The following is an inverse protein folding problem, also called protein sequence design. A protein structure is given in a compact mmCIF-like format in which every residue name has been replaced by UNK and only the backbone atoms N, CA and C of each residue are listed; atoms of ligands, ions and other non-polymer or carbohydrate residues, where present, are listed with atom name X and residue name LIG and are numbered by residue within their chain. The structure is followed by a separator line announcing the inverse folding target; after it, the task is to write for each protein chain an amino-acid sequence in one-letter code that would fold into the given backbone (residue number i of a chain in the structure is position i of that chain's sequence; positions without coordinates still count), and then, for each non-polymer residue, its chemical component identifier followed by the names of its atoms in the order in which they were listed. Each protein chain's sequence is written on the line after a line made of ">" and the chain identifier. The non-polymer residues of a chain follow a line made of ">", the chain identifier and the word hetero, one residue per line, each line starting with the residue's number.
data_IF_293329069175
#
_entry.id   IF_293329069175
#
_cell.length_a   1.000
_cell.length_b   1.000
_cell.length_c   1.000
_cell.angle_alpha   90.00
_cell.angle_beta   90.00
_cell.angle_gamma   90.00
#
_symmetry.space_group_name_H-M   'P 1'
#
loop_
_entity.id
_entity.type
_entity.pdbx_description
1 polymer ?
#
# COMPACT_ATOMS: atom_id res chain seq x y z
N UNK A 1 -40.04 14.76 -2.48
CA UNK A 1 -39.36 13.91 -3.72
C UNK A 1 -37.80 14.14 -4.57
N UNK A 2 -37.47 13.66 -3.76
CA UNK A 2 -35.40 13.42 -3.88
C UNK A 2 -35.67 12.80 -5.49
N UNK A 3 -34.80 13.44 -6.34
CA UNK A 3 -34.43 11.91 -7.52
C UNK A 3 -32.97 12.41 -7.51
N UNK A 4 -33.10 11.34 -7.12
CA UNK A 4 -31.07 10.57 -6.67
C UNK A 4 -30.35 10.11 -8.32
N UNK A 5 -29.63 11.12 -8.81
CA UNK A 5 -29.29 10.79 -9.97
C UNK A 5 -27.62 9.69 -9.35
N UNK A 6 -27.64 9.07 -9.93
CA UNK A 6 -26.24 7.88 -9.67
C UNK A 6 -25.32 7.75 -10.63
N UNK A 7 -23.98 7.99 -10.69
CA UNK A 7 -23.23 8.06 -12.16
C UNK A 7 -22.84 6.31 -11.86
N UNK A 8 -23.30 5.92 -13.15
CA UNK A 8 -22.44 4.37 -13.53
C UNK A 8 -21.21 5.58 -14.18
N UNK A 9 -19.98 4.72 -13.51
CA UNK A 9 -18.78 4.98 -13.43
C UNK A 9 -17.58 4.24 -15.08
N UNK A 10 -18.13 4.33 -16.48
CA UNK A 10 -17.45 3.92 -17.35
C UNK A 10 -16.41 4.87 -17.90
N UNK A 11 -14.65 4.83 -17.30
CA UNK A 11 -13.76 4.96 -17.71
C UNK A 11 -13.25 4.58 -19.25
N UNK A 12 -14.15 5.80 -20.18
CA UNK A 12 -14.07 5.27 -21.23
C UNK A 12 -12.68 7.05 -22.19
N UNK A 13 -11.83 6.18 -22.65
CA UNK A 13 -11.37 7.51 -23.26
C UNK A 13 -11.81 7.67 -24.65
N UNK A 14 -11.62 9.10 -24.87
CA UNK A 14 -12.67 9.44 -25.85
C UNK A 14 -12.45 8.80 -27.29
N UNK A 15 -14.02 8.42 -27.95
CA UNK A 15 -14.10 7.67 -29.34
C UNK A 15 -14.22 8.74 -30.64
N UNK A 16 -13.21 8.82 -30.91
CA UNK A 16 -13.62 9.36 -32.32
C UNK A 16 -14.54 7.79 -33.18
N UNK A 17 -15.64 8.44 -33.43
CA UNK A 17 -16.50 7.16 -34.14
C UNK A 17 -16.29 7.28 -35.66
N UNK A 18 -15.28 6.24 -35.69
CA UNK A 18 -14.98 5.65 -37.07
C UNK A 18 -16.16 4.33 -37.31
N UNK A 19 -16.60 4.53 -37.65
CA UNK A 19 -17.58 2.93 -38.90
C UNK A 19 -16.73 1.97 -39.35
N UNK A 20 -16.03 1.67 -38.30
CA UNK A 20 -15.38 0.11 -38.58
C UNK A 20 -15.58 -0.73 -37.65
N UNK A 21 -15.98 -1.96 -38.70
CA UNK A 21 -16.18 -3.27 -37.69
C UNK A 21 -15.80 -3.17 -36.38
N UNK A 22 -16.64 -3.38 -34.91
CA UNK A 22 -16.55 -3.88 -34.12
C UNK A 22 -15.34 -5.57 -33.83
N UNK A 23 -14.82 -5.24 -33.90
CA UNK A 23 -14.02 -6.40 -32.81
C UNK A 23 -14.32 -6.77 -31.82
N UNK A 24 -15.08 -7.77 -31.28
CA UNK A 24 -15.71 -7.98 -30.25
C UNK A 24 -14.40 -8.29 -29.31
N UNK A 25 -14.55 -7.53 -28.03
CA UNK A 25 -13.45 -7.28 -27.09
C UNK A 25 -14.12 -8.80 -26.36
N UNK A 26 -12.51 -9.50 -26.12
CA UNK A 26 -13.10 -10.60 -25.03
C UNK A 26 -12.76 -10.01 -23.90
N UNK A 27 -13.64 -10.66 -22.72
CA UNK A 27 -14.28 -10.03 -21.54
C UNK A 27 -13.77 -11.41 -20.59
N UNK A 28 -12.40 -10.86 -19.99
CA UNK A 28 -12.40 -12.01 -18.10
C UNK A 28 -13.00 -11.22 -17.35
N UNK A 29 -13.78 -11.93 -16.25
CA UNK A 29 -13.81 -11.14 -14.71
C UNK A 29 -13.26 -12.13 -13.97
N UNK A 30 -12.83 -11.64 -12.69
CA UNK A 30 -11.91 -11.85 -11.79
C UNK A 30 -11.94 -10.91 -10.31
N UNK A 31 -10.88 -11.48 -9.55
CA UNK A 31 -10.50 -10.37 -8.37
C UNK A 31 -9.51 -9.66 -9.03
N UNK A 32 -9.32 -8.13 -8.91
CA UNK A 32 -7.81 -7.49 -9.30
C UNK A 32 -7.39 -7.59 -8.06
N UNK A 33 -6.25 -7.81 -8.08
CA UNK A 33 -5.00 -7.46 -7.60
C UNK A 33 -4.00 -6.50 -7.48
N UNK A 34 -3.69 -5.98 -6.62
CA UNK A 34 -2.21 -4.63 -7.10
C UNK A 34 -1.04 -5.06 -5.73
N UNK A 35 0.18 -5.37 -6.41
CA UNK A 35 1.37 -5.07 -5.78
C UNK A 35 2.19 -3.72 -6.09
N UNK A 36 2.91 -3.31 -5.00
CA UNK A 36 3.53 -2.26 -5.07
C UNK A 36 5.03 -3.23 -4.88
N UNK A 37 6.14 -2.88 -5.15
CA UNK A 37 7.35 -3.21 -5.21
C UNK A 37 8.45 -1.93 -4.46
N UNK A 38 9.11 -1.87 -4.17
CA UNK A 38 9.73 -1.30 -3.01
C UNK A 38 11.22 -1.47 -3.04
N UNK A 39 12.21 -1.17 -4.18
CA UNK A 39 13.47 -1.31 -4.59
C UNK A 39 14.57 -1.28 -3.28
N UNK A 40 15.40 -2.24 -2.87
CA UNK A 40 16.23 -2.07 -1.60
C UNK A 40 17.46 -1.21 -1.90
N UNK A 41 18.39 -1.16 -0.87
CA UNK A 41 19.59 -0.57 -1.62
C UNK A 41 20.60 -0.84 -2.37
N UNK A 42 20.55 -1.72 -3.26
CA UNK A 42 21.53 -2.38 -4.23
C UNK A 42 20.64 -2.44 -5.70
N UNK A 43 19.43 -2.08 -5.41
CA UNK A 43 18.62 -1.51 -6.75
C UNK A 43 17.12 -0.79 -6.55
N UNK A 44 17.53 0.77 -6.25
CA UNK A 44 16.30 1.10 -5.54
C UNK A 44 15.75 1.67 -6.90
N UNK A 45 13.84 1.87 -6.86
CA UNK A 45 13.14 1.95 -7.32
C UNK A 45 11.93 1.19 -6.85
N UNK A 46 10.79 2.11 -7.57
CA UNK A 46 8.91 1.74 -6.94
C UNK A 46 8.66 0.53 -8.68
N UNK A 47 7.81 -0.03 -7.98
CA UNK A 47 7.22 -0.51 -9.46
C UNK A 47 5.68 -1.01 -8.96
N UNK A 48 4.83 -1.02 -9.73
CA UNK A 48 3.80 -1.78 -9.78
C UNK A 48 3.60 -2.60 -10.14
N UNK A 49 3.09 -3.98 -10.06
CA UNK A 49 1.66 -4.99 -10.78
C UNK A 49 0.81 -4.96 -10.58
N UNK A 50 -0.33 -5.38 -11.59
CA UNK A 50 -2.12 -5.83 -11.49
C UNK A 50 -2.02 -6.98 -12.23
N UNK A 51 -2.46 -7.87 -11.40
CA UNK A 51 -3.29 -9.16 -11.98
C UNK A 51 -4.94 -9.13 -11.79
N UNK A 52 -4.85 -10.46 -12.39
CA UNK A 52 -6.53 -10.53 -12.09
C UNK A 52 -6.35 -12.26 -12.02
N UNK A 53 -7.04 -12.51 -10.80
CA UNK A 53 -7.78 -14.02 -10.46
C UNK A 53 -9.13 -14.29 -11.05
N UNK A 54 -9.00 -15.34 -11.77
CA UNK A 54 -10.77 -15.63 -12.36
C UNK A 54 -11.02 -16.54 -11.29
N UNK A 55 -12.15 -16.96 -11.54
CA UNK A 55 -13.37 -17.70 -10.74
C UNK A 55 -12.70 -19.52 -10.67
N UNK A 56 -11.92 -19.94 -11.57
CA UNK A 56 -11.07 -20.81 -11.50
C UNK A 56 -9.69 -21.00 -10.67
N UNK A 57 -8.99 -19.70 -10.22
CA UNK A 57 -8.19 -19.26 -9.61
C UNK A 57 -6.68 -19.59 -10.24
N UNK A 58 -7.08 -19.32 -11.53
CA UNK A 58 -6.38 -18.65 -12.60
C UNK A 58 -5.89 -17.20 -12.71
N UNK A 59 -4.41 -16.80 -12.24
CA UNK A 59 -3.79 -15.30 -12.05
C UNK A 59 -3.46 -15.50 -13.31
N UNK A 60 -3.95 -14.20 -14.10
CA UNK A 60 -2.99 -13.61 -15.22
C UNK A 60 -2.81 -12.15 -14.83
N UNK A 61 -1.05 -12.05 -15.22
CA UNK A 61 -0.92 -10.56 -14.90
C UNK A 61 -1.26 -9.58 -16.00
N UNK A 62 -1.83 -8.06 -15.55
CA UNK A 62 -2.54 -7.36 -16.51
C UNK A 62 -1.54 -6.01 -17.11
N UNK A 63 -1.31 -6.10 -18.51
CA UNK A 63 -0.60 -4.55 -19.08
C UNK A 63 -1.79 -3.62 -19.44
N UNK A 64 -1.34 -2.95 -17.90
CA UNK A 64 -2.73 -1.26 -17.80
C UNK A 64 -2.03 0.42 -18.22
N UNK A 65 -2.04 0.63 -19.18
CA UNK A 65 -1.78 1.55 -19.35
C UNK A 65 -1.76 2.96 -18.47
N UNK A 66 -0.97 3.62 -18.21
CA UNK A 66 -1.15 4.72 -17.30
C UNK A 66 -2.19 5.10 -17.14
N UNK A 67 -3.06 5.66 -18.35
CA UNK A 67 -4.15 6.59 -18.53
C UNK A 67 -5.36 6.05 -17.78
N UNK A 68 -5.41 4.41 -17.63
CA UNK A 68 -6.21 3.49 -17.03
C UNK A 68 -6.11 3.68 -15.77
N UNK A 69 -4.70 3.52 -15.00
CA UNK A 69 -4.31 3.63 -13.87
C UNK A 69 -4.70 5.00 -13.01
N UNK A 70 -4.66 6.24 -13.77
CA UNK A 70 -5.31 7.43 -12.94
C UNK A 70 -6.44 7.54 -13.58
N UNK A 71 -7.50 6.41 -13.88
CA UNK A 71 -9.16 6.40 -13.77
C UNK A 71 -8.96 6.27 -11.94
N UNK A 72 -7.73 6.01 -11.28
CA UNK A 72 -7.89 5.36 -9.54
C UNK A 72 -8.37 3.73 -9.51
N UNK A 73 -7.65 3.17 -10.44
CA UNK A 73 -7.97 2.05 -10.39
C UNK A 73 -7.06 0.66 -9.35
N UNK A 74 -6.76 1.75 -8.65
CA UNK A 74 -5.80 1.22 -7.25
C UNK A 74 -7.31 1.07 -6.40
N UNK A 75 -8.45 2.02 -6.18
CA UNK A 75 -9.33 1.46 -5.35
C UNK A 75 -9.84 0.61 -6.01
N UNK A 76 -10.00 -0.50 -5.87
CA UNK A 76 -10.28 -1.53 -7.10
C UNK A 76 -9.62 -2.85 -6.94
N UNK A 77 -8.28 -2.23 -6.02
CA UNK A 77 -7.44 -3.79 -5.41
C UNK A 77 -8.33 -4.64 -4.74
N UNK A 78 -8.36 -5.70 -4.57
CA UNK A 78 -9.50 -6.81 -4.24
C UNK A 78 -10.76 -6.56 -4.53
N UNK A 79 -11.14 -5.85 -5.03
CA UNK A 79 -12.85 -6.03 -5.76
C UNK A 79 -12.49 -6.84 -7.05
N UNK A 80 -13.81 -7.22 -7.32
CA UNK A 80 -14.33 -7.70 -8.38
C UNK A 80 -14.39 -6.76 -9.78
N UNK A 81 -13.47 -7.21 -10.79
CA UNK A 81 -13.78 -6.38 -12.12
C UNK A 81 -13.75 -7.06 -13.30
N UNK A 82 -14.67 -7.12 -14.55
CA UNK A 82 -14.24 -7.09 -15.76
C UNK A 82 -13.30 -6.34 -16.74
N UNK A 83 -12.42 -7.02 -17.06
CA UNK A 83 -11.37 -6.59 -17.89
C UNK A 83 -11.72 -6.98 -19.47
N UNK A 84 -11.79 -5.67 -20.17
CA UNK A 84 -11.69 -5.79 -21.78
C UNK A 84 -10.51 -6.03 -22.06
N UNK A 85 -10.09 -7.01 -22.88
CA UNK A 85 -8.93 -7.20 -23.49
C UNK A 85 -9.23 -7.19 -25.04
N UNK A 86 -8.08 -7.05 -25.98
CA UNK A 86 -7.95 -7.14 -27.33
C UNK A 86 -8.21 -8.25 -27.79
N UNK A 87 -8.87 -8.87 -28.98
CA UNK A 87 -9.23 -10.29 -29.87
C UNK A 87 -7.85 -10.91 -29.88
N UNK A 88 -7.95 -12.21 -29.62
CA UNK A 88 -7.02 -13.39 -29.50
C UNK A 88 -5.53 -13.33 -29.96
N UNK A 89 -5.47 -12.46 -31.23
CA UNK A 89 -4.45 -12.24 -32.02
C UNK A 89 -3.54 -10.94 -31.05
N UNK A 90 -3.72 -10.31 -30.51
CA UNK A 90 -3.10 -9.13 -29.80
C UNK A 90 -3.40 -8.56 -28.18
N UNK A 91 -3.79 -10.47 -27.57
CA UNK A 91 -4.65 -10.35 -26.19
C UNK A 91 -3.29 -10.43 -25.41
N UNK A 92 -2.02 -10.66 -25.31
CA UNK A 92 -1.44 -10.78 -24.50
C UNK A 92 -0.04 -9.98 -25.34
N UNK A 93 1.24 -9.13 -23.94
CA UNK A 93 2.54 -9.04 -24.51
C UNK A 93 3.14 -9.81 -24.55
N UNK A 94 4.49 -9.50 -25.20
CA UNK A 94 5.47 -10.20 -25.37
C UNK A 94 5.86 -11.01 -23.99
N UNK A 95 5.98 -10.37 -23.20
CA UNK A 95 6.24 -10.80 -21.58
C UNK A 95 4.87 -11.61 -20.98
N UNK A 96 3.75 -12.53 -22.00
CA UNK A 96 3.02 -12.87 -21.62
C UNK A 96 1.38 -11.91 -20.31
N UNK A 97 1.83 -10.56 -20.46
CA UNK A 97 0.70 -10.15 -19.68
C UNK A 97 -0.38 -9.84 -20.57
N UNK A 98 -1.53 -9.96 -19.59
CA UNK A 98 -2.75 -9.36 -20.93
C UNK A 98 -2.81 -7.92 -20.80
N UNK A 99 -2.71 -8.03 -21.82
CA UNK A 99 -3.16 -6.11 -22.47
C UNK A 99 -4.67 -5.75 -21.84
N UNK A 100 -4.99 -4.29 -21.29
CA UNK A 100 -5.89 -4.09 -20.88
C UNK A 100 -6.52 -3.06 -21.66
N UNK A 101 -7.79 -2.89 -22.42
CA UNK A 101 -8.62 -2.08 -22.88
C UNK A 101 -9.33 -0.87 -22.06
N UNK A 102 -9.84 -1.80 -21.05
CA UNK A 102 -11.04 -1.55 -20.22
C UNK A 102 -11.27 -1.81 -18.71
N UNK A 103 -11.41 -1.51 -17.90
CA UNK A 103 -11.45 -2.25 -16.87
C UNK A 103 -13.43 -1.22 -16.50
N UNK A 104 -14.19 -2.39 -15.71
CA UNK A 104 -15.56 -2.40 -15.25
C UNK A 104 -15.21 -2.69 -13.88
N UNK A 105 -15.78 -2.42 -12.95
CA UNK A 105 -15.73 -2.59 -11.31
C UNK A 105 -17.10 -3.30 -11.57
N UNK A 106 -17.21 -4.41 -11.39
CA UNK A 106 -18.35 -5.52 -11.18
C UNK A 106 -19.09 -5.13 -9.85
N UNK A 107 -19.94 -4.55 -9.88
CA UNK A 107 -20.42 -4.45 -8.07
C UNK A 107 -21.31 -3.13 -8.12
N UNK A 108 -21.41 -2.39 -7.15
CA UNK A 108 -21.95 -1.23 -6.72
C UNK A 108 -20.77 -0.44 -6.57
N UNK A 109 -19.92 0.56 -6.26
CA UNK A 109 -18.95 1.52 -6.01
C UNK A 109 -19.33 1.54 -4.41
N UNK A 110 -18.61 0.16 -3.51
CA UNK A 110 -18.44 0.38 -1.96
C UNK A 110 -17.44 1.37 -1.58
N UNK A 111 -17.98 2.32 -0.90
CA UNK A 111 -16.90 2.70 0.02
C UNK A 111 -16.12 1.98 0.64
N UNK A 112 -14.60 1.90 0.16
CA UNK A 112 -13.96 1.11 1.06
C UNK A 112 -14.23 1.17 2.14
N UNK A 113 -14.14 -0.28 3.13
CA UNK A 113 -14.54 -0.43 4.62
C UNK A 113 -13.34 0.37 5.34
N UNK A 114 -13.72 0.71 6.39
CA UNK A 114 -12.76 1.09 7.50
C UNK A 114 -12.12 0.35 7.73
N UNK A 115 -10.73 -0.01 7.76
CA UNK A 115 -9.79 -0.80 8.90
C UNK A 115 -9.98 -0.80 10.02
N UNK A 116 -10.81 -1.66 10.74
CA UNK A 116 -11.08 -1.21 12.14
C UNK A 116 -11.02 -2.59 13.03
N UNK A 117 -10.51 -2.38 14.05
CA UNK A 117 -10.27 -4.02 14.79
C UNK A 117 -9.13 -4.68 14.90
N UNK A 118 -9.44 -5.84 15.59
CA UNK A 118 -7.77 -6.49 15.21
C UNK A 118 -7.76 -6.93 13.70
N UNK A 119 -6.11 -6.98 13.18
CA UNK A 119 -5.75 -7.23 12.02
C UNK A 119 -4.91 -8.33 12.20
N UNK A 120 -5.12 -9.73 12.72
CA UNK A 120 -4.28 -10.36 13.19
C UNK A 120 -3.55 -10.52 11.63
N UNK A 121 -1.94 -10.72 11.82
CA UNK A 121 -1.06 -11.08 10.62
C UNK A 121 -0.18 -12.65 10.46
N UNK A 122 0.26 -13.30 10.15
CA UNK A 122 0.94 -14.21 9.92
C UNK A 122 2.42 -14.32 9.18
N UNK A 123 3.76 -13.92 10.11
CA UNK A 123 4.93 -13.97 9.43
C UNK A 123 5.17 -15.62 8.98
N UNK A 124 5.82 -16.24 8.02
CA UNK A 124 6.03 -17.23 7.34
C UNK A 124 7.24 -16.95 6.31
N UNK A 125 8.17 -17.39 7.37
CA UNK A 125 9.58 -17.62 7.14
C UNK A 125 10.10 -18.62 6.26
N UNK A 126 9.90 -18.18 5.06
CA UNK A 126 10.04 -19.79 3.27
C UNK A 126 11.74 -18.93 3.05
N UNK A 127 12.39 -20.76 3.14
CA UNK A 127 13.64 -20.87 2.99
C UNK A 127 13.60 -21.30 1.20
N UNK A 128 14.62 -20.56 0.74
CA UNK A 128 14.78 -21.23 -0.65
C UNK A 128 15.34 -22.59 -0.51
N UNK A 129 15.64 -23.25 -1.22
CA UNK A 129 16.05 -24.79 -0.92
C UNK A 129 17.65 -25.01 -1.03
N UNK A 130 18.15 -24.13 -1.43
CA UNK A 130 19.92 -23.66 -2.03
C UNK A 130 20.76 -22.95 -0.69
N UNK A 131 19.90 -22.34 -0.52
CA UNK A 131 20.39 -21.07 0.70
C UNK A 131 19.95 -21.83 2.27
N UNK A 132 21.69 -21.99 3.19
CA UNK A 132 21.01 -22.26 4.01
C UNK A 132 20.81 -21.64 5.26
N UNK A 133 20.90 -20.24 5.58
CA UNK A 133 21.26 -19.11 5.97
C UNK A 133 19.37 -19.08 6.01
N UNK A 134 19.28 -18.79 7.82
CA UNK A 134 18.12 -18.53 8.52
C UNK A 134 18.25 -16.98 9.04
N UNK A 135 18.43 -15.99 8.26
CA UNK A 135 18.92 -14.56 8.88
C UNK A 135 18.28 -14.22 10.21
N UNK A 136 17.12 -14.56 10.77
CA UNK A 136 16.74 -14.66 12.18
C UNK A 136 15.64 -15.31 12.07
N UNK A 137 15.74 -15.84 13.66
CA UNK A 137 14.74 -16.62 14.72
C UNK A 137 13.61 -16.72 15.01
N UNK A 138 12.45 -17.51 14.80
CA UNK A 138 11.32 -17.99 14.90
C UNK A 138 11.09 -16.89 16.16
N UNK A 139 12.09 -17.01 17.28
CA UNK A 139 11.58 -15.31 18.48
C UNK A 139 11.58 -14.09 17.92
N UNK A 140 12.24 -13.45 16.53
CA UNK A 140 12.79 -12.34 16.33
C UNK A 140 11.67 -11.98 16.10
N UNK A 141 10.78 -12.74 14.95
CA UNK A 141 9.46 -12.72 13.94
C UNK A 141 8.11 -12.82 14.81
N UNK A 142 8.10 -13.61 15.88
CA UNK A 142 6.80 -13.49 17.03
C UNK A 142 7.09 -12.34 17.87
N UNK A 143 8.43 -11.75 18.64
CA UNK A 143 8.59 -10.59 19.02
C UNK A 143 8.13 -9.43 18.13
N UNK A 144 8.24 -9.24 16.64
CA UNK A 144 7.73 -8.04 15.80
C UNK A 144 6.70 -7.90 15.85
N UNK A 145 5.47 -8.85 16.25
CA UNK A 145 4.35 -8.28 16.45
C UNK A 145 3.98 -7.85 18.19
N UNK A 146 4.67 -7.62 19.01
CA UNK A 146 4.38 -7.41 20.54
C UNK A 146 4.06 -5.65 20.55
N UNK A 147 3.36 -5.41 21.71
CA UNK A 147 2.69 -4.20 22.48
C UNK A 147 3.81 -3.73 22.80
N UNK A 148 5.45 -3.21 21.92
CA UNK A 148 6.37 -2.96 22.71
C UNK A 148 7.06 -1.77 21.74
N UNK A 149 7.61 -0.59 22.30
CA UNK A 149 8.60 0.57 21.41
C UNK A 149 8.98 -0.35 20.02
N UNK A 150 8.69 -0.24 18.81
CA UNK A 150 9.45 -0.78 17.98
C UNK A 150 8.57 -2.00 17.27
N UNK A 151 7.55 -2.59 18.05
CA UNK A 151 7.14 -3.98 17.46
C UNK A 151 5.37 -3.09 16.85
N UNK A 152 5.19 -4.26 16.07
CA UNK A 152 4.09 -3.46 14.86
C UNK A 152 2.88 -3.48 15.46
N UNK A 153 2.74 -4.27 17.12
CA UNK A 153 1.44 -3.80 17.46
C UNK A 153 1.16 -2.43 17.85
N UNK A 154 2.30 -2.50 18.74
CA UNK A 154 2.52 -0.94 19.39
C UNK A 154 2.57 -0.15 17.68
N UNK A 155 3.37 -0.06 17.23
CA UNK A 155 3.17 0.86 15.54
C UNK A 155 1.85 1.15 15.13
N UNK A 156 1.50 0.17 14.93
CA UNK A 156 -0.49 0.16 14.00
C UNK A 156 -1.34 1.07 15.25
N UNK A 157 -0.98 0.32 16.55
CA UNK A 157 -2.11 1.24 17.33
C UNK A 157 -2.11 2.68 17.77
N UNK A 158 -0.86 2.85 17.21
CA UNK A 158 -0.13 4.58 17.56
C UNK A 158 -0.43 5.46 16.28
N UNK A 159 -0.01 4.34 15.17
CA UNK A 159 -0.41 5.42 14.10
C UNK A 159 -2.20 5.54 13.42
N UNK A 160 -3.13 4.45 14.45
CA UNK A 160 -4.72 4.43 13.80
C UNK A 160 -5.17 5.00 15.56
N UNK A 161 -4.50 5.55 16.06
CA UNK A 161 -5.26 5.75 17.47
C UNK A 161 -5.78 4.56 18.06
N UNK A 162 -5.10 3.55 18.17
CA UNK A 162 -6.48 2.51 18.90
C UNK A 162 -7.08 1.92 17.80
N UNK A 163 -7.71 2.44 16.69
CA UNK A 163 -8.50 2.31 16.05
C UNK A 163 -8.06 0.78 15.36
N UNK A 164 -7.11 0.15 15.13
CA UNK A 164 -6.48 -1.18 14.41
C UNK A 164 -5.55 -1.93 15.67
N UNK A 165 -5.07 -2.99 16.01
CA UNK A 165 -4.17 -3.55 16.47
C UNK A 165 -3.86 -4.88 15.32
N UNK A 166 -3.09 -5.54 16.17
CA UNK A 166 -2.31 -6.79 15.12
C UNK A 166 -2.80 -8.01 16.15
N UNK A 167 -3.26 -8.08 16.95
CA UNK A 167 -3.26 -8.89 18.22
C UNK A 167 -3.92 -10.46 17.71
N UNK A 168 -2.86 -11.87 17.98
CA UNK A 168 -3.80 -12.58 17.83
C UNK A 168 -2.73 -12.91 16.33
N UNK A 169 -1.82 -11.82 15.34
CA UNK A 169 -0.93 -12.47 15.26
C UNK A 169 0.06 -13.14 15.51
N UNK A 170 0.61 -13.71 14.56
CA UNK A 170 1.58 -15.30 15.03
C UNK A 170 2.81 -15.25 14.24
N UNK A 171 3.36 -16.28 14.66
CA UNK A 171 4.76 -16.61 13.90
C UNK A 171 4.98 -18.32 13.07
N UNK A 172 5.56 -18.41 12.23
CA UNK A 172 6.23 -19.96 12.28
C UNK A 172 7.62 -20.17 12.25
N UNK A 173 8.16 -21.24 12.95
CA UNK A 173 10.00 -21.73 12.14
C UNK A 173 10.04 -21.67 10.84
N UNK A 174 11.15 -21.85 10.08
CA UNK A 174 11.44 -21.80 8.73
C UNK A 174 10.95 -22.55 8.36
N UNK A 175 10.73 -23.04 7.16
CA UNK A 175 9.98 -23.89 6.50
C UNK A 175 10.81 -23.67 5.24
N UNK A 176 10.99 -24.98 4.24
CA UNK A 176 12.05 -24.85 3.18
C UNK A 176 11.40 -25.35 1.90
N UNK A 177 11.53 -24.41 0.50
CA UNK A 177 10.44 -24.06 0.05
C UNK A 177 10.99 -25.32 -1.28
N UNK A 178 10.23 -25.75 -1.88
CA UNK A 178 10.75 -26.92 -3.05
C UNK A 178 11.59 -26.82 -3.74
N UNK A 179 11.47 -25.74 -4.22
CA UNK A 179 12.58 -25.19 -5.14
C UNK A 179 13.56 -23.91 -4.76
N UNK A 180 14.90 -23.75 -5.79
CA UNK A 180 16.51 -23.22 -5.74
C UNK A 180 15.60 -22.13 -5.77
N UNK A 181 16.79 -20.92 -4.97
CA UNK A 181 16.41 -19.39 -5.00
C UNK A 181 15.89 -19.26 -6.76
N UNK A 182 16.57 -19.38 -7.90
CA UNK A 182 16.50 -19.13 -9.29
C UNK A 182 15.05 -19.83 -9.60
N UNK A 183 14.54 -20.69 -8.87
CA UNK A 183 13.12 -21.67 -9.21
C UNK A 183 11.62 -20.52 -8.87
N UNK A 184 12.07 -19.22 -8.31
CA UNK A 184 11.55 -18.56 -7.93
C UNK A 184 11.81 -17.24 -8.37
N UNK A 185 12.85 -16.75 -8.71
CA UNK A 185 13.24 -15.54 -8.80
C UNK A 185 14.71 -15.45 -10.23
N UNK A 186 14.26 -15.44 -11.11
CA UNK A 186 15.06 -15.58 -12.27
C UNK A 186 16.17 -14.65 -12.11
N UNK A 187 16.17 -13.07 -11.91
CA UNK A 187 17.52 -12.30 -11.42
C UNK A 187 17.44 -11.71 -10.00
N UNK A 188 18.21 -12.58 -9.10
CA UNK A 188 18.03 -12.63 -7.84
C UNK A 188 18.30 -11.30 -7.09
N UNK A 189 18.06 -9.80 -6.71
CA UNK A 189 18.53 -8.40 -6.06
C UNK A 189 18.58 -7.83 -7.24
N UNK A 190 17.68 -8.12 -8.33
CA UNK A 190 17.51 -7.19 -9.47
C UNK A 190 16.32 -7.13 -10.49
N UNK A 191 15.61 -6.24 -11.14
CA UNK A 191 15.23 -6.83 -12.24
C UNK A 191 13.35 -6.16 -11.56
N UNK A 192 12.64 -7.02 -12.23
CA UNK A 192 11.16 -7.06 -11.19
C UNK A 192 10.41 -8.65 -11.46
N UNK A 193 11.55 -9.67 -12.08
CA UNK A 193 10.86 -10.80 -12.32
C UNK A 193 10.51 -12.07 -11.92
N UNK A 194 10.71 -11.78 -9.99
CA UNK A 194 10.34 -12.74 -9.09
C UNK A 194 8.87 -13.08 -9.50
N UNK A 195 8.89 -14.48 -9.06
CA UNK A 195 7.59 -15.46 -9.25
C UNK A 195 6.71 -15.41 -7.87
N UNK A 196 6.24 -13.86 -7.50
CA UNK A 196 5.53 -13.86 -6.34
C UNK A 196 4.26 -14.82 -6.03
N UNK A 197 3.57 -15.07 -7.20
CA UNK A 197 2.44 -16.37 -7.11
C UNK A 197 2.90 -17.53 -6.76
N UNK A 198 3.88 -17.79 -6.92
CA UNK A 198 4.75 -19.42 -7.09
C UNK A 198 5.31 -19.06 -5.33
N UNK A 199 5.57 -18.03 -5.27
CA UNK A 199 6.47 -18.01 -3.77
C UNK A 199 5.50 -17.94 -2.64
N UNK A 200 4.43 -17.11 -2.79
CA UNK A 200 3.16 -17.44 -1.64
C UNK A 200 2.72 -18.79 -1.91
N UNK A 201 2.13 -19.28 -3.11
CA UNK A 201 1.64 -20.85 -3.29
C UNK A 201 2.68 -21.98 -2.54
N UNK A 202 3.77 -21.84 -2.80
CA UNK A 202 4.86 -22.80 -2.32
C UNK A 202 4.77 -22.75 -0.53
N UNK A 203 5.00 -20.98 -0.07
CA UNK A 203 5.10 -21.15 1.34
C UNK A 203 3.68 -21.69 2.07
N UNK A 204 2.97 -20.72 1.75
CA UNK A 204 1.71 -20.74 2.32
C UNK A 204 1.63 -22.39 2.15
N UNK A 205 1.29 -23.65 1.15
CA UNK A 205 1.63 -24.98 1.28
C UNK A 205 2.36 -25.57 2.53
N UNK A 206 3.64 -25.00 2.11
CA UNK A 206 4.47 -25.23 3.60
C UNK A 206 4.18 -25.89 4.69
N UNK A 207 3.36 -25.21 5.20
CA UNK A 207 2.78 -24.57 6.23
C UNK A 207 1.26 -25.07 6.65
N UNK A 208 0.80 -25.29 5.58
CA UNK A 208 -0.66 -26.09 5.59
C UNK A 208 -1.09 -27.02 6.71
N UNK A 209 0.00 -27.69 7.22
CA UNK A 209 -0.37 -28.76 8.31
C UNK A 209 -0.22 -28.19 9.98
N UNK A 210 -0.12 -26.90 9.68
CA UNK A 210 0.79 -26.37 11.05
C UNK A 210 0.04 -25.00 11.42
N UNK A 211 -0.66 -24.48 10.36
CA UNK A 211 -1.12 -23.13 10.21
C UNK A 211 -3.08 -23.57 9.41
N UNK A 212 -3.85 -22.76 10.51
CA UNK A 212 -4.92 -22.80 10.25
C UNK A 212 -5.26 -21.44 9.76
N UNK A 213 -5.15 -20.97 8.39
CA UNK A 213 -5.64 -19.81 7.67
C UNK A 213 -6.72 -18.75 8.25
N UNK A 214 -8.35 -20.20 8.41
CA UNK A 214 -9.58 -19.84 8.38
C UNK A 214 -9.27 -19.25 10.15
N UNK A 215 -7.95 -19.72 10.95
CA UNK A 215 -8.17 -18.98 12.21
C UNK A 215 -9.47 -19.94 13.01
N UNK A 216 -9.74 -20.97 12.94
CA UNK A 216 -10.97 -21.11 13.45
C UNK A 216 -11.93 -20.69 13.82
N UNK A 217 -12.52 -19.63 13.13
CA UNK A 217 -13.27 -18.58 12.69
C UNK A 217 -12.94 -17.16 13.28
N UNK A 218 -11.87 -16.76 14.00
CA UNK A 218 -10.74 -15.66 13.42
C UNK A 218 -10.02 -15.50 12.43
N UNK A 219 -10.19 -15.42 11.22
CA UNK A 219 -9.32 -15.81 10.21
C UNK A 219 -7.87 -14.42 10.13
N UNK A 220 -7.03 -15.32 10.07
CA UNK A 220 -5.94 -13.98 9.82
C UNK A 220 -5.92 -13.08 8.70
N UNK A 221 -5.99 -11.55 8.83
CA UNK A 221 -6.21 -10.81 7.46
C UNK A 221 -5.05 -10.88 6.64
N UNK A 222 -3.48 -11.64 6.75
CA UNK A 222 -2.52 -10.79 6.08
C UNK A 222 -1.51 -11.88 6.64
N UNK A 223 -0.47 -12.25 5.54
CA UNK A 223 0.62 -13.24 5.33
C UNK A 223 1.66 -12.19 5.10
N UNK A 224 2.77 -12.02 5.93
CA UNK A 224 4.42 -11.71 5.86
C UNK A 224 5.64 -13.38 5.38
N UNK A 225 5.02 -12.93 4.25
CA UNK A 225 6.54 -14.42 3.31
C UNK A 225 7.65 -13.05 4.09
N UNK A 226 9.02 -14.19 5.09
CA UNK A 226 9.83 -13.50 4.84
C UNK A 226 10.89 -14.43 4.45
N UNK A 227 11.78 -13.99 3.47
CA UNK A 227 12.75 -14.87 2.73
C UNK A 227 14.09 -14.75 3.43
N UNK A 228 14.66 -15.66 2.86
CA UNK A 228 16.26 -15.98 3.59
C UNK A 228 17.30 -16.04 2.56
N UNK A 229 17.26 -15.18 1.26
CA UNK A 229 17.68 -14.28 0.45
C UNK A 229 16.95 -13.49 -0.50
N UNK A 230 17.53 -13.01 -1.39
CA UNK A 230 17.40 -12.09 -2.37
C UNK A 230 15.90 -12.35 -2.85
N UNK A 231 15.12 -10.90 -3.13
CA UNK A 231 13.97 -11.54 -3.91
C UNK A 231 14.39 -10.80 -5.06
N UNK A 232 13.28 -10.30 -5.77
CA UNK A 232 14.06 -9.43 -6.84
C UNK A 232 14.72 -7.99 -6.73
N UNK A 233 14.42 -7.12 -6.88
CA UNK A 233 14.76 -5.48 -6.69
C UNK A 233 14.45 -5.43 -5.48
N UNK A 234 13.40 -6.06 -5.17
CA UNK A 234 12.01 -5.46 -4.06
C UNK A 234 11.82 -6.06 -2.95
N UNK A 235 11.04 -5.15 -1.85
CA UNK A 235 10.35 -5.55 -1.14
C UNK A 235 9.14 -5.38 -2.01
N UNK A 236 7.75 -6.44 -1.49
CA UNK A 236 6.41 -6.37 -2.21
C UNK A 236 5.68 -6.17 -1.32
N UNK A 237 4.40 -5.72 -1.57
CA UNK A 237 3.31 -5.42 -0.48
C UNK A 237 2.22 -5.30 -1.23
N UNK A 238 0.75 -5.75 -0.75
CA UNK A 238 -0.78 -5.02 -1.46
C UNK A 238 -1.34 -6.39 -0.96
N UNK A 239 -1.66 -7.70 -2.25
CA UNK A 239 -2.32 -9.27 -2.09
C UNK A 239 -2.42 -10.04 -2.84
N UNK A 240 -2.72 -10.63 -2.24
CA UNK A 240 -2.90 -12.54 -3.41
C UNK A 240 -4.61 -12.92 -3.28
N UNK A 241 -5.34 -12.62 -4.14
CA UNK A 241 -6.37 -13.34 -4.29
C UNK A 241 -6.30 -15.17 -3.92
N UNK A 242 -7.01 -15.57 -2.74
CA UNK A 242 -6.76 -17.53 -2.69
C UNK A 242 -7.66 -17.88 -1.92
N UNK A 243 -7.73 -18.96 -1.97
CA UNK A 243 -8.57 -19.79 -1.27
C UNK A 243 -7.58 -20.63 0.00
N UNK A 244 -7.48 -20.17 1.08
CA UNK A 244 -6.55 -21.33 2.08
C UNK A 244 -7.81 -21.37 3.11
N UNK A 245 -7.47 -22.80 3.61
CA UNK A 245 -8.20 -23.50 4.77
C UNK A 245 -10.20 -22.66 4.38
N UNK A 246 -10.47 -23.22 2.98
CA UNK A 246 -11.87 -23.01 3.05
C UNK A 246 -12.29 -21.40 2.78
N UNK A 247 -11.11 -20.30 3.16
CA UNK A 247 -11.40 -19.08 3.20
C UNK A 247 -10.88 -18.45 1.90
N UNK A 248 -12.15 -18.45 0.70
CA UNK A 248 -11.69 -17.26 -0.26
C UNK A 248 -11.81 -15.84 -0.01
N UNK A 249 -10.40 -15.23 0.14
CA UNK A 249 -10.27 -13.87 -0.20
C UNK A 249 -9.21 -13.46 -1.10
N UNK A 250 -9.11 -11.83 -1.46
CA UNK A 250 -7.76 -11.54 -1.24
C UNK A 250 -7.14 -11.06 0.31
N UNK A 251 -6.00 -11.91 0.28
CA UNK A 251 -5.00 -11.87 1.61
C UNK A 251 -4.08 -10.69 1.15
N UNK A 252 -4.06 -10.23 2.13
CA UNK A 252 -3.06 -8.72 2.65
C UNK A 252 -1.68 -9.79 2.44
N UNK A 253 -0.89 -9.06 2.03
CA UNK A 253 0.72 -10.29 1.25
C UNK A 253 1.32 -9.10 1.15
N UNK A 254 2.85 -9.63 2.05
CA UNK A 254 3.81 -8.78 1.81
C UNK A 254 5.44 -10.41 1.54
N UNK A 255 5.89 -10.08 0.44
CA UNK A 255 7.20 -10.64 0.96
C UNK A 255 8.42 -9.34 0.84
N UNK A 256 9.41 -10.44 1.87
CA UNK A 256 10.32 -9.45 2.46
C UNK A 256 11.96 -10.27 2.28
N UNK A 257 12.39 -9.74 1.22
CA UNK A 257 13.98 -10.21 1.67
C UNK A 257 14.57 -9.59 3.02
N UNK A 258 15.89 -10.43 3.18
CA UNK A 258 16.23 -10.24 4.46
C UNK A 258 16.42 -8.32 4.63
N UNK A 259 16.98 -7.48 3.74
CA UNK A 259 16.81 -6.24 3.96
C UNK A 259 16.23 -5.38 4.46
N UNK A 260 14.63 -6.35 3.95
CA UNK A 260 13.76 -5.12 4.41
C UNK A 260 13.19 -5.68 5.73
N UNK A 261 13.23 -6.83 6.41
CA UNK A 261 12.99 -7.28 7.92
C UNK A 261 13.62 -6.79 8.89
N UNK A 262 14.62 -6.42 8.10
CA UNK A 262 15.87 -5.80 9.16
C UNK A 262 15.70 -4.07 9.54
N UNK A 263 14.23 -3.31 9.02
CA UNK A 263 13.69 -2.46 9.27
C UNK A 263 12.23 -2.74 9.76
N UNK A 264 11.94 -2.33 10.62
CA UNK A 264 10.34 -2.12 10.92
C UNK A 264 9.90 -1.46 10.32
N UNK A 265 10.05 -0.19 10.06
CA UNK A 265 9.75 0.77 8.72
C UNK A 265 9.19 0.29 7.27
N UNK A 266 9.96 -0.50 6.99
CA UNK A 266 9.54 -0.80 5.71
C UNK A 266 8.46 -2.26 5.69
N UNK A 267 9.01 -3.14 6.85
CA UNK A 267 7.46 -4.53 7.15
C UNK A 267 6.30 -3.48 7.13
N UNK A 268 6.13 -2.24 8.22
CA UNK A 268 5.46 -1.34 8.44
C UNK A 268 4.62 -1.09 6.94
N UNK A 269 5.65 -0.37 5.93
CA UNK A 269 5.30 -0.16 4.66
C UNK A 269 4.63 -0.88 3.45
N UNK A 270 5.21 -2.11 3.58
CA UNK A 270 4.65 -3.30 2.87
C UNK A 270 3.39 -4.08 3.64
N UNK A 271 2.90 -3.94 4.65
CA UNK A 271 1.75 -4.12 5.69
C UNK A 271 0.68 -2.62 5.05
N UNK A 272 1.29 -1.93 5.17
CA UNK A 272 0.81 -0.31 4.21
C UNK A 272 -0.23 -0.40 3.34
N UNK A 273 0.76 -1.23 2.12
CA UNK A 273 -0.08 -1.83 0.80
C UNK A 273 -1.01 -2.94 1.06
N UNK A 274 -0.55 -3.75 2.03
CA UNK A 274 -1.75 -5.03 2.28
C UNK A 274 -2.99 -3.97 2.79
N UNK A 275 -3.06 -3.07 3.49
CA UNK A 275 -4.25 -2.34 3.87
C UNK A 275 -4.80 -1.45 2.51
N UNK A 276 -3.74 -1.43 1.52
CA UNK A 276 -4.85 -0.44 0.48
C UNK A 276 -3.77 0.92 0.25
N UNK A 277 -3.25 0.84 1.13
CA UNK A 277 -2.43 2.06 0.71
C UNK A 277 -1.51 2.64 -0.73
N UNK A 278 -1.50 3.41 -1.37
CA UNK A 278 -0.39 3.14 -2.28
C UNK A 278 0.58 4.31 -1.77
N UNK A 279 1.28 4.27 -2.52
CA UNK A 279 2.80 4.87 -2.18
C UNK A 279 2.01 6.33 -2.41
N UNK A 280 3.01 7.19 -0.87
CA UNK A 280 2.92 8.91 -1.54
C UNK A 280 4.76 9.04 -1.59
N UNK A 281 3.99 10.38 -2.57
CA UNK A 281 5.24 11.24 -3.22
C UNK A 281 5.23 12.87 -2.63
N UNK A 282 6.28 13.31 -3.45
CA UNK A 282 6.76 14.76 -3.09
C UNK A 282 5.72 15.67 -4.43
N UNK A 283 6.14 17.03 -4.59
CA UNK A 283 5.89 17.70 -5.31
C UNK A 283 6.70 18.04 -6.57
N UNK A 284 7.75 17.50 -6.97
CA UNK A 284 8.69 17.51 -7.26
C UNK A 284 8.55 16.89 -8.80
N UNK A 285 7.20 16.46 -9.40
CA UNK A 285 7.02 16.11 -10.36
C UNK A 285 7.90 14.83 -11.22
N UNK A 286 8.55 14.43 -10.47
CA UNK A 286 9.26 12.81 -10.70
C UNK A 286 8.85 11.80 -10.14
N UNK A 287 9.49 10.84 -10.60
CA UNK A 287 8.37 8.79 -10.21
C UNK A 287 9.08 8.05 -9.35
N UNK A 288 9.74 9.30 -8.74
CA UNK A 288 9.91 8.51 -7.09
C UNK A 288 9.48 8.65 -6.22
N UNK A 289 8.64 7.75 -5.27
CA UNK A 289 7.86 8.04 -4.16
C UNK A 289 9.21 8.17 -3.07
N UNK A 290 10.33 7.72 -2.78
CA UNK A 290 10.89 7.75 -1.65
C UNK A 290 11.47 9.00 -0.94
N UNK A 291 10.78 10.28 -1.26
CA UNK A 291 11.49 11.46 -1.05
C UNK A 291 10.78 12.49 0.12
N UNK A 292 9.79 12.10 -0.38
CA UNK A 292 8.98 13.09 1.24
C UNK A 292 9.41 12.01 2.69
N UNK A 293 9.99 12.79 3.68
CA UNK A 293 10.33 12.03 4.65
C UNK A 293 8.85 11.81 5.78
N UNK A 294 8.03 12.85 5.62
CA UNK A 294 6.92 12.62 6.22
C UNK A 294 5.69 11.69 6.36
N UNK A 295 5.64 10.82 5.51
CA UNK A 295 5.17 9.61 5.44
C UNK A 295 5.66 8.18 5.20
N UNK A 296 5.11 6.98 5.70
CA UNK A 296 6.31 5.69 5.94
C UNK A 296 6.00 4.89 4.65
N UNK A 297 5.01 5.46 3.49
CA UNK A 297 4.31 5.08 2.31
C UNK A 297 5.08 5.66 1.14
N UNK A 298 6.33 6.78 1.50
CA UNK A 298 6.90 7.36 1.19
C UNK A 298 8.81 7.12 1.70
N UNK A 299 9.63 7.79 2.33
CA UNK A 299 10.76 7.56 2.97
C UNK A 299 10.47 6.55 3.74
N UNK A 300 10.52 5.35 4.01
CA UNK A 300 10.18 4.51 4.74
C UNK A 300 11.20 4.63 6.21
N UNK A 301 12.05 4.80 5.66
CA UNK A 301 13.32 4.74 6.89
C UNK A 301 14.27 6.17 6.87
N UNK A 302 13.99 6.60 5.99
CA UNK A 302 14.71 8.23 6.30
C UNK A 302 14.06 9.09 7.30
N UNK A 303 14.68 9.80 7.90
CA UNK A 303 14.11 10.15 9.18
C UNK A 303 13.58 9.81 9.97
N UNK A 304 14.12 8.30 9.83
CA UNK A 304 13.66 7.12 10.65
C UNK A 304 13.80 7.57 12.41
N UNK A 305 13.11 7.09 13.13
CA UNK A 305 14.19 6.73 14.57
C UNK A 305 14.61 5.28 14.60
N UNK A 306 14.91 4.93 15.41
CA UNK A 306 15.77 3.51 15.89
C UNK A 306 15.50 2.79 16.59
N UNK A 307 15.59 1.52 16.40
CA UNK A 307 15.64 0.25 17.44
C UNK A 307 16.65 -0.86 17.72
N UNK A 308 17.30 -1.46 18.25
CA UNK A 308 18.60 -2.06 18.65
C UNK A 308 17.69 -3.47 17.97
N UNK A 309 16.52 -3.74 17.94
CA UNK A 309 16.50 -5.50 17.61
C UNK A 309 15.71 -5.02 15.70
N UNK A 310 14.85 -4.22 15.97
CA UNK A 310 14.18 -4.25 14.31
C UNK A 310 14.85 -3.07 13.52
N UNK A 311 15.62 -2.11 13.68
CA UNK A 311 16.67 -1.36 12.47
C UNK A 311 15.67 -0.01 13.06
N UNK A 312 15.51 0.61 11.65
CA UNK A 312 14.50 1.95 11.19
C UNK A 312 13.20 1.43 11.57
N UNK A 313 12.40 2.12 12.33
CA UNK A 313 11.46 2.37 12.82
C UNK A 313 10.17 2.96 11.68
N UNK A 314 9.14 2.30 11.24
CA UNK A 314 7.98 3.58 10.46
C UNK A 314 8.01 4.76 11.51
N UNK A 315 7.34 5.74 10.04
CA UNK A 315 6.91 7.10 11.04
C UNK A 315 4.76 6.74 10.63
N UNK A 316 4.86 8.23 11.31
CA UNK A 316 2.91 7.85 10.61
C UNK A 316 2.53 7.68 9.12
N UNK A 317 1.76 7.47 9.07
CA UNK A 317 1.30 7.99 7.58
C UNK A 317 0.71 9.29 7.36
N UNK A 318 0.61 9.87 6.25
CA UNK A 318 -0.29 10.88 5.90
C UNK A 318 -1.57 10.52 6.28
N UNK A 319 -2.16 12.30 6.85
CA UNK A 319 -4.03 12.32 6.75
C UNK A 319 -4.61 11.98 5.53
N UNK A 320 -4.25 12.06 4.56
CA UNK A 320 -5.09 11.30 3.45
C UNK A 320 -5.31 9.85 3.55
N UNK A 321 -4.07 8.95 3.80
CA UNK A 321 -4.19 7.75 4.13
C UNK A 321 -4.57 7.26 5.07
N UNK A 322 -4.67 8.16 6.53
CA UNK A 322 -5.53 7.75 7.97
C UNK A 322 -6.92 8.33 7.24
N UNK A 323 -7.51 9.15 6.70
CA UNK A 323 -8.91 9.00 6.28
C UNK A 323 -9.68 8.03 5.32
N UNK A 324 -8.65 7.98 4.50
CA UNK A 324 -8.65 6.87 3.70
C UNK A 324 -9.16 5.36 4.29
N UNK A 325 -8.49 5.28 5.27
CA UNK A 325 -8.47 3.66 6.05
C UNK A 325 -9.62 3.94 7.16
N UNK A 326 -10.49 5.78 7.29
CA UNK A 326 -10.97 5.61 8.50
C UNK A 326 -10.41 5.40 9.95
N UNK A 327 -9.64 6.03 9.93
CA UNK A 327 -8.93 6.47 11.25
C UNK A 327 -8.88 7.73 12.61
N UNK A 328 -9.72 8.91 11.32
CA UNK A 328 -10.00 10.03 12.11
C UNK A 328 -11.31 9.46 12.74
N UNK A 329 -11.56 9.92 14.14
CA UNK A 329 -13.14 10.04 14.31
C UNK A 329 -13.50 11.36 13.79
N UNK A 330 -14.72 11.28 13.50
CA UNK A 330 -15.65 12.18 12.84
C UNK A 330 -15.20 13.97 13.14
N UNK A 331 -15.03 14.11 14.58
CA UNK A 331 -15.26 15.37 15.03
C UNK A 331 -13.69 15.62 15.28
N UNK A 332 -12.58 14.54 14.78
CA UNK A 332 -11.23 14.81 14.50
C UNK A 332 -11.14 15.49 13.00
N UNK A 333 -11.87 15.16 11.85
CA UNK A 333 -11.51 16.09 10.77
C UNK A 333 -12.39 17.04 10.36
N UNK A 334 -11.85 18.15 10.26
CA UNK A 334 -12.61 19.15 9.41
C UNK A 334 -12.61 19.18 7.87
N UNK A 335 -13.70 19.53 7.34
CA UNK A 335 -13.93 19.64 6.06
C UNK A 335 -14.69 21.01 5.52
N UNK A 336 -13.50 21.91 4.85
CA UNK A 336 -14.32 23.12 4.50
C UNK A 336 -15.10 23.28 3.22
N UNK A 337 -16.08 23.53 3.36
CA UNK A 337 -16.91 24.50 2.34
C UNK A 337 -16.23 25.22 1.33
N UNK A 338 -16.79 25.00 0.00
CA UNK A 338 -16.12 25.57 -1.20
C UNK A 338 -16.34 27.41 -1.00
N UNK A 339 -15.02 28.47 -0.52
CA UNK A 339 -15.67 29.48 -0.60
C UNK A 339 -15.38 29.94 0.62
N UNK A 340 -15.46 29.08 2.26
CA UNK A 340 -15.39 29.58 3.01
C UNK A 340 -14.39 29.96 4.09
N UNK A 341 -13.80 31.01 4.20
CA UNK A 341 -13.19 31.66 5.10
C UNK A 341 -13.21 31.49 6.29
N UNK A 342 -12.26 30.58 7.19
CA UNK A 342 -12.61 30.37 8.62
C UNK A 342 -11.28 29.76 9.21
N UNK A 343 -11.01 29.87 10.62
CA UNK A 343 -9.81 29.56 11.44
C UNK A 343 -10.22 28.34 12.08
N UNK A 344 -9.27 26.85 12.31
CA UNK A 344 -9.29 25.94 12.83
C UNK A 344 -8.19 26.21 13.74
N UNK A 345 -8.40 25.41 14.84
CA UNK A 345 -7.42 24.93 15.73
C UNK A 345 -6.59 23.07 15.14
N UNK A 346 -5.54 23.15 15.13
CA UNK A 346 -4.93 21.57 14.33
C UNK A 346 -3.60 21.19 15.53
N UNK A 347 -4.25 20.23 16.13
CA UNK A 347 -3.68 19.44 16.93
C UNK A 347 -2.98 18.64 16.04
N UNK A 348 -1.38 18.41 16.03
CA UNK A 348 -0.28 17.78 15.39
C UNK A 348 -1.07 15.98 15.05
N UNK A 349 -0.70 15.25 14.37
CA UNK A 349 -1.11 14.15 13.85
C UNK A 349 -1.46 13.05 14.73
N UNK A 350 0.35 13.06 15.75
CA UNK A 350 0.56 11.71 16.12
C UNK A 350 -0.24 12.01 17.53
N UNK A 351 -1.09 13.37 18.23
CA UNK A 351 -1.79 13.52 19.17
C UNK A 351 -2.44 12.06 19.38
N UNK A 352 -2.78 11.19 20.36
CA UNK A 352 -3.58 10.17 20.42
C UNK A 352 -5.34 11.16 21.15
N UNK A 353 -4.33 11.72 22.14
CA UNK A 353 -6.17 12.69 23.33
C UNK A 353 -6.09 13.80 22.61
N UNK A 354 -5.82 14.23 21.30
CA UNK A 354 -6.23 15.72 20.49
C UNK A 354 -7.79 16.19 21.12
N UNK A 355 -7.86 17.49 21.07
CA UNK A 355 -8.63 17.83 21.82
C UNK A 355 -9.88 18.77 20.20
N UNK A 356 -9.00 18.74 19.66
CA UNK A 356 -9.15 19.75 18.28
C UNK A 356 -8.81 18.48 17.05
N UNK A 357 -9.44 19.30 15.87
CA UNK A 357 -8.98 18.51 14.77
C UNK A 357 -7.69 18.35 14.77
N UNK A 358 -7.40 16.84 13.89
CA UNK A 358 -5.89 16.71 13.00
C UNK A 358 -5.63 16.49 11.97
N UNK A 359 -7.12 17.21 11.08
CA UNK A 359 -6.79 17.21 10.04
C UNK A 359 -7.69 18.15 9.01
N UNK A 360 -7.49 18.61 8.03
CA UNK A 360 -7.98 19.59 7.27
C UNK A 360 -8.18 18.78 5.70
N UNK A 361 -9.63 18.83 5.03
CA UNK A 361 -9.82 18.31 4.11
C UNK A 361 -10.36 19.67 3.28
N UNK A 362 -9.53 20.15 2.47
CA UNK A 362 -10.47 20.91 1.52
C UNK A 362 -10.33 20.51 -0.05
N UNK A 363 -11.36 19.75 -0.58
CA UNK A 363 -12.13 19.40 -1.77
C UNK A 363 -11.76 20.63 -2.74
N UNK A 364 -11.60 19.91 -3.96
CA UNK A 364 -11.48 20.91 -5.59
C UNK A 364 -12.56 20.67 -5.93
N UNK A 365 -12.37 19.29 -6.66
CA UNK A 365 -13.64 18.64 -6.99
C UNK A 365 -13.28 16.99 -6.16
N UNK A 366 -14.22 16.40 -7.13
CA UNK A 366 -14.71 14.82 -6.74
C UNK A 366 -13.16 13.95 -6.57
N UNK A 367 -12.00 14.48 -6.90
CA UNK A 367 -11.19 13.67 -7.39
C UNK A 367 -9.62 14.34 -7.11
N UNK A 368 -9.72 15.65 -6.99
CA UNK A 368 -8.75 16.50 -6.23
C UNK A 368 -9.03 17.42 -5.34
N UNK A 369 -7.96 17.45 -4.43
CA UNK A 369 -8.30 17.92 -3.01
C UNK A 369 -6.99 18.50 -2.21
N UNK A 370 -6.84 19.07 -1.23
CA UNK A 370 -5.80 19.17 -0.23
C UNK A 370 -6.16 18.53 1.09
N UNK A 371 -5.09 18.33 1.72
CA UNK A 371 -5.47 17.47 3.14
C UNK A 371 -4.15 18.07 4.08
N UNK A 372 -4.24 18.45 5.08
CA UNK A 372 -3.78 19.67 5.82
C UNK A 372 -3.23 19.06 7.03
N UNK A 373 -2.49 18.47 7.42
CA UNK A 373 -1.90 18.17 9.09
C UNK A 373 -0.73 19.01 9.30
N UNK A 374 -0.84 18.95 11.23
CA UNK A 374 0.73 19.52 11.59
C UNK A 374 1.20 18.18 12.20
N UNK A 375 2.68 17.79 12.08
CA UNK A 375 3.27 16.77 12.03
C UNK A 375 5.02 17.93 13.21
N UNK A 376 5.43 17.34 14.52
CA UNK A 376 5.66 17.60 15.18
C UNK A 376 6.96 16.05 15.58
N UNK A 377 8.12 16.41 16.07
CA UNK A 377 8.97 15.36 16.19
C UNK A 377 8.58 14.59 17.69
N UNK A 378 7.98 14.62 18.05
CA UNK A 378 7.51 13.88 19.29
C UNK A 378 6.65 12.45 19.38
N UNK A 379 6.57 11.63 20.17
CA UNK A 379 6.39 10.72 20.21
C UNK A 379 7.82 9.79 19.84
N UNK A 380 7.18 8.21 19.82
CA UNK A 380 8.33 7.20 19.33
C UNK A 380 8.96 7.33 17.88
N UNK A 381 7.51 7.19 16.72
CA UNK A 381 7.80 6.83 15.24
C UNK A 381 8.10 8.74 15.13
N UNK A 382 7.49 9.36 15.02
CA UNK A 382 7.87 10.84 14.79
C UNK A 382 9.15 11.84 15.37
N UNK A 383 9.86 11.12 16.19
CA UNK A 383 10.65 11.57 16.88
C UNK A 383 12.04 12.40 15.71
N UNK A 384 12.33 11.92 14.92
CA UNK A 384 13.07 11.97 13.75
C UNK A 384 12.73 12.82 12.74
N UNK A 385 11.69 13.06 12.30
CA UNK A 385 10.78 14.28 11.39
C UNK A 385 12.07 14.92 10.85
N UNK A 386 11.80 15.78 9.61
CA UNK A 386 12.38 16.23 9.32
C UNK A 386 12.58 18.26 10.34
N UNK A 387 11.61 18.09 10.50
CA UNK A 387 10.65 19.47 11.55
C UNK A 387 9.79 19.28 12.35
N UNK A 388 9.33 20.19 12.93
CA UNK A 388 8.25 20.44 13.25
C UNK A 388 7.18 21.50 12.29
N UNK A 389 6.48 21.61 11.72
CA UNK A 389 5.61 21.92 10.28
C UNK A 389 4.28 21.55 10.31
N UNK A 390 3.24 22.58 9.83
CA UNK A 390 2.15 21.89 8.43
C UNK A 390 2.43 21.81 7.88
N UNK A 391 1.98 20.25 7.29
CA UNK A 391 2.35 19.87 5.92
C UNK A 391 0.85 19.76 4.76
N UNK A 392 1.57 20.36 3.85
CA UNK A 392 -0.15 19.96 3.17
C UNK A 392 0.55 18.97 2.15
N UNK A 393 -0.62 18.09 1.76
CA UNK A 393 -0.84 16.99 0.81
C UNK A 393 -1.62 17.53 -0.28
N UNK A 394 -1.00 17.80 -1.46
CA UNK A 394 -2.04 17.78 -2.73
C UNK A 394 -2.68 16.34 -3.07
N UNK A 395 -3.68 16.38 -3.37
CA UNK A 395 -4.46 14.64 -3.08
C UNK A 395 -5.18 14.97 -4.74
N UNK A 396 -4.33 14.20 -5.75
CA UNK A 396 -5.21 13.77 -6.96
C UNK A 396 -5.08 12.12 -7.25
N UNK A 397 -6.53 11.71 -6.92
CA UNK A 397 -7.13 10.47 -6.81
C UNK A 397 -6.33 9.55 -8.48
N UNK A 398 -6.55 10.37 -9.08
CA UNK A 398 -5.91 9.98 -10.88
C UNK A 398 -4.38 10.13 -10.62
N UNK A 399 -3.62 10.05 -9.89
CA UNK A 399 -1.97 9.71 -9.58
C UNK A 399 -1.87 8.39 -10.04
N UNK A 400 -0.98 7.36 -9.81
CA UNK A 400 -0.22 6.55 -8.95
C UNK A 400 0.13 6.64 -7.71
N UNK A 401 0.79 7.90 -7.78
CA UNK A 401 1.07 7.76 -6.00
C UNK A 401 -0.66 9.73 -5.54
N UNK A 402 -1.01 8.88 -4.81
CA UNK A 402 -1.98 10.42 -4.77
C UNK A 402 -1.82 11.36 -4.15
N UNK A 403 -1.00 10.73 -2.78
CA UNK A 403 -1.00 12.61 -2.42
C UNK A 403 0.65 12.49 -2.40
N UNK A 404 0.92 13.66 -2.89
CA UNK A 404 1.76 14.75 -2.82
C UNK A 404 2.44 15.89 -1.70
N UNK A 405 3.44 15.60 -0.48
CA UNK A 405 3.87 16.89 -0.18
C UNK A 405 4.10 17.87 -0.89
N UNK A 406 2.95 19.04 -0.95
CA UNK A 406 3.59 20.28 -1.36
C UNK A 406 4.87 20.93 -1.31
N UNK A 407 5.65 21.30 -2.21
CA UNK A 407 6.50 22.02 -2.12
C UNK A 407 6.04 23.86 -2.13
N UNK A 408 6.63 24.57 -1.74
CA UNK A 408 6.21 26.59 -1.71
C UNK A 408 7.69 26.78 -2.54
N UNK A 409 8.98 26.40 -3.00
CA UNK A 409 10.18 26.81 -3.82
C UNK A 409 9.58 26.10 -5.06
N UNK A 410 10.60 27.22 -5.89
CA UNK A 410 10.44 27.02 -7.40
C UNK A 410 11.68 26.46 -8.10
N UNK A 411 12.73 25.53 -8.55
CA UNK A 411 11.61 24.63 -8.72
C UNK A 411 11.21 23.92 -7.06
N UNK A 412 10.68 23.02 -6.83
CA UNK A 412 10.67 22.11 -5.22
C UNK A 412 11.57 21.30 -5.24
N UNK A 413 11.91 21.04 -4.30
CA UNK A 413 13.16 20.54 -3.57
C UNK A 413 13.08 18.67 -4.24
N UNK A 414 14.10 18.32 -4.21
CA UNK A 414 13.91 16.77 -5.05
C UNK A 414 13.73 15.73 -3.61
N UNK A 415 13.74 16.59 -2.12
CA UNK A 415 13.30 15.61 -1.12
C UNK A 415 12.95 16.83 0.14
N UNK A 416 11.24 16.18 0.43
CA UNK A 416 10.57 17.37 0.69
C UNK A 416 11.00 17.42 2.62
N UNK A 417 12.51 17.79 2.59
CA UNK A 417 13.06 18.28 3.96
C UNK A 417 13.54 19.14 4.18
N UNK A 418 12.77 20.27 3.15
CA UNK A 418 13.23 21.59 2.95
C UNK A 418 12.61 22.61 3.93
N UNK A 419 12.78 23.83 3.68
CA UNK A 419 11.56 24.94 4.63
C UNK A 419 10.13 24.87 3.74
N UNK A 420 10.31 24.79 2.06
CA UNK A 420 9.48 24.88 1.11
C UNK A 420 7.98 24.55 1.30
N UNK A 421 8.32 22.70 1.96
CA UNK A 421 7.43 21.55 2.76
C UNK A 421 7.29 21.84 3.74
N UNK A 422 7.68 23.15 4.94
CA UNK A 422 7.56 22.99 6.13
C UNK A 422 6.52 24.21 6.38
N UNK A 423 5.33 24.61 6.12
CA UNK A 423 4.57 25.75 6.50
C UNK A 423 4.92 26.01 8.06
N UNK A 424 4.91 27.31 8.31
CA UNK A 424 5.31 27.69 9.62
C UNK A 424 4.18 28.61 9.80
N UNK A 425 4.26 29.10 11.24
CA UNK A 425 3.31 30.10 11.39
C UNK A 425 3.29 31.54 10.64
N UNK A 426 1.99 32.20 9.89
CA UNK A 426 2.57 33.11 9.42
C UNK A 426 2.42 32.95 7.74
N UNK A 427 2.61 31.72 6.89
CA UNK A 427 2.80 31.55 6.00
C UNK A 427 1.62 31.33 4.84
N UNK A 428 1.13 30.81 3.91
CA UNK A 428 -0.16 30.70 3.54
C UNK A 428 0.65 30.18 2.17
N UNK A 429 -0.13 28.99 1.80
CA UNK A 429 -0.58 28.34 0.33
C UNK A 429 -1.39 28.71 -0.41
N UNK A 430 -1.63 29.22 -1.95
CA UNK A 430 -2.78 29.63 -2.68
C UNK A 430 -2.66 29.50 -4.06
#
# INVERSE_FOLDING_TARGET
>A
MRQGWLPLGVLLAGLTVFSGCAHAAETVEGWLTLQWGDGGPESPGNHRRVSLTDDTGQTVALSVSDELLRGGVFRWNGQRVRVYAPSSGARFSADGAMRVRALELLGQPSTPAAVTGSQPWISIPCKFADIADEPEALAFFEGMYANQPGGLDHFWREVSYGTIDVVGSIAVDWVTLPGVQTDYVPTPGSGTDANLNKVFDDCTAAVDDIVDFSGGGTPLVGINIMLNGSLDCCAWGGGRFATLDGVTKSWRTTWNPPWSFANEGIIAHEMGHGFGLPHANNFDDDGNPYDSPWDVMSAATGYAASDPTYGALGKHVNAWHKDKLGWFAPDRRFEAMVGEVTSIELDHTALANATHYQMALLSISADSMYTVEARMREGLYDSELAGDAVIIHEVRLGRSEPAWAVDADMPPANYGDNPGTMWQPGETFA
#
